data_IF_308968800539
#
_entry.id   IF_308968800539
#
_cell.length_a   1.000
_cell.length_b   1.000
_cell.length_c   1.000
_cell.angle_alpha   90.00
_cell.angle_beta   90.00
_cell.angle_gamma   90.00
#
_symmetry.space_group_name_H-M   'P 1'
#
loop_
_entity.id
_entity.type
_entity.pdbx_description
1 polymer ?
#
# COMPACT_ATOMS: atom_id res chain seq x y z
N UNK A 1 40.15 9.77 -44.93
CA UNK A 1 38.81 9.61 -45.09
C UNK A 1 38.30 8.60 -45.60
N UNK A 2 37.34 7.81 -45.50
CA UNK A 2 36.08 8.34 -44.89
C UNK A 2 36.03 7.28 -43.04
N UNK A 3 35.39 7.72 -42.59
CA UNK A 3 35.20 7.00 -41.46
C UNK A 3 33.55 6.62 -41.27
N UNK A 4 33.66 5.07 -40.41
CA UNK A 4 32.93 4.11 -40.37
C UNK A 4 32.06 4.97 -38.72
N UNK A 5 30.87 5.00 -39.36
CA UNK A 5 29.69 4.96 -38.29
C UNK A 5 29.68 4.47 -37.25
N UNK A 6 30.03 4.68 -36.24
CA UNK A 6 29.50 3.85 -34.93
C UNK A 6 27.91 3.71 -35.02
N UNK A 7 27.14 2.80 -35.35
CA UNK A 7 25.41 2.21 -35.16
C UNK A 7 25.69 2.97 -33.12
N UNK A 8 24.69 3.94 -33.25
CA UNK A 8 24.62 4.17 -31.46
C UNK A 8 22.74 3.62 -31.35
N UNK A 9 23.04 2.72 -30.85
CA UNK A 9 21.85 1.91 -30.19
C UNK A 9 21.18 3.13 -29.47
N UNK A 10 20.21 4.05 -29.86
CA UNK A 10 19.12 4.62 -29.24
C UNK A 10 18.06 4.08 -28.46
N UNK A 11 18.71 3.66 -27.33
CA UNK A 11 17.66 3.13 -26.32
C UNK A 11 15.98 3.52 -26.79
N UNK A 12 15.12 3.01 -27.26
CA UNK A 12 13.91 3.33 -27.37
C UNK A 12 13.37 3.61 -25.95
N UNK A 13 12.82 4.74 -25.73
CA UNK A 13 12.30 5.04 -24.18
C UNK A 13 10.92 4.38 -24.77
N UNK A 14 10.73 3.57 -23.48
CA UNK A 14 9.33 2.76 -23.20
C UNK A 14 8.43 3.73 -23.01
N UNK A 15 7.13 3.81 -23.15
CA UNK A 15 6.43 4.43 -23.33
C UNK A 15 5.29 5.32 -22.35
N UNK A 16 5.71 5.34 -20.79
CA UNK A 16 4.90 5.14 -20.22
C UNK A 16 5.38 6.27 -19.03
N UNK A 17 6.64 7.37 -19.60
CA UNK A 17 7.26 8.77 -18.96
C UNK A 17 5.88 9.41 -19.54
N UNK A 18 5.25 9.98 -17.81
CA UNK A 18 4.35 11.64 -18.22
C UNK A 18 2.95 10.68 -18.16
N UNK A 19 2.16 9.73 -18.50
CA UNK A 19 0.84 9.46 -18.16
C UNK A 19 -0.05 9.78 -17.12
N UNK A 20 -0.91 10.68 -16.82
CA UNK A 20 -2.04 10.96 -15.52
C UNK A 20 -2.43 9.38 -14.82
N UNK A 21 -3.54 9.63 -14.17
CA UNK A 21 -3.99 8.46 -13.68
C UNK A 21 -5.27 8.12 -14.48
N UNK A 22 -6.05 8.57 -15.31
CA UNK A 22 -7.02 8.59 -16.02
C UNK A 22 -6.44 7.64 -17.31
N UNK A 23 -5.41 8.25 -17.79
CA UNK A 23 -4.89 7.53 -18.95
C UNK A 23 -4.10 6.05 -19.10
N UNK A 24 -3.14 5.94 -17.32
CA UNK A 24 -2.87 4.84 -17.26
C UNK A 24 -3.87 3.76 -16.94
N UNK A 25 -4.95 3.72 -16.46
CA UNK A 25 -6.56 3.30 -16.35
C UNK A 25 -6.77 3.02 -17.25
N UNK A 26 -7.41 3.93 -18.55
CA UNK A 26 -7.43 3.83 -20.05
C UNK A 26 -6.54 2.67 -20.71
N UNK A 27 -5.11 3.09 -20.41
CA UNK A 27 -4.47 2.02 -21.37
C UNK A 27 -4.15 0.57 -20.75
N UNK A 28 -5.08 0.45 -19.47
CA UNK A 28 -5.78 -1.36 -18.86
C UNK A 28 -6.38 -1.64 -19.01
N UNK A 29 -7.80 -0.62 -19.53
CA UNK A 29 -8.89 -1.55 -19.60
C UNK A 29 -8.78 -2.16 -20.89
N UNK A 30 -7.61 -1.72 -22.13
CA UNK A 30 -7.44 -2.80 -23.49
C UNK A 30 -6.53 -3.83 -23.32
N UNK A 31 -6.40 -4.16 -21.81
CA UNK A 31 -5.73 -5.48 -21.54
C UNK A 31 -6.36 -6.47 -21.40
N UNK A 32 -6.15 -8.00 -21.96
CA UNK A 32 -6.86 -9.12 -21.66
C UNK A 32 -6.92 -9.46 -20.02
N UNK A 33 -8.00 -9.39 -19.36
CA UNK A 33 -8.67 -9.88 -18.25
C UNK A 33 -9.02 -8.80 -17.53
N UNK A 34 -8.94 -7.21 -17.97
CA UNK A 34 -9.29 -5.95 -17.08
C UNK A 34 -11.02 -5.89 -17.12
N UNK A 35 -11.70 -5.98 -16.17
CA UNK A 35 -12.92 -5.71 -15.89
C UNK A 35 -13.56 -4.44 -15.71
N UNK A 36 -14.13 -3.83 -16.25
CA UNK A 36 -14.50 -2.44 -16.21
C UNK A 36 -15.81 -1.99 -14.67
N UNK A 37 -15.40 -1.76 -13.58
CA UNK A 37 -16.41 -1.10 -12.76
C UNK A 37 -16.29 0.35 -12.08
N UNK A 38 -17.98 0.68 -12.02
CA UNK A 38 -17.80 1.69 -11.68
C UNK A 38 -17.02 2.80 -10.94
N UNK A 39 -17.06 1.96 -9.76
CA UNK A 39 -16.84 2.58 -8.64
C UNK A 39 -15.35 2.98 -8.68
N UNK A 40 -14.14 2.18 -9.54
CA UNK A 40 -13.31 2.29 -9.85
C UNK A 40 -12.82 3.84 -10.79
N UNK A 41 -13.60 3.81 -11.78
CA UNK A 41 -14.48 4.62 -12.58
C UNK A 41 -14.27 5.59 -11.92
N UNK A 42 -14.67 6.04 -11.03
CA UNK A 42 -15.02 7.07 -10.00
C UNK A 42 -13.87 7.29 -9.36
N UNK A 43 -13.17 6.46 -8.81
CA UNK A 43 -11.66 6.69 -7.87
C UNK A 43 -10.94 7.68 -8.76
N UNK A 44 -10.60 6.55 -9.94
CA UNK A 44 -9.21 6.93 -10.85
C UNK A 44 -9.87 8.74 -11.33
N UNK A 45 -11.56 8.70 -11.41
CA UNK A 45 -11.52 10.68 -11.87
C UNK A 45 -11.78 11.31 -10.08
N UNK A 46 -11.61 10.83 -9.54
CA UNK A 46 -10.66 11.63 -7.78
C UNK A 46 -9.14 11.58 -8.39
N UNK A 47 -8.66 10.34 -8.13
CA UNK A 47 -6.69 10.50 -8.42
C UNK A 47 -6.73 11.16 -9.61
N UNK A 48 -7.32 11.40 -10.97
CA UNK A 48 -7.01 12.35 -11.85
C UNK A 48 -7.00 13.92 -11.37
N UNK A 49 -8.38 14.18 -10.43
CA UNK A 49 -8.44 15.95 -9.92
C UNK A 49 -7.36 16.17 -8.75
N UNK A 50 -7.07 14.65 -8.17
CA UNK A 50 -5.77 15.01 -6.89
C UNK A 50 -4.50 15.07 -7.73
N UNK A 51 -4.27 14.65 -8.75
CA UNK A 51 -2.74 14.72 -10.05
C UNK A 51 -2.70 16.09 -10.30
N UNK A 52 -3.93 16.65 -10.76
CA UNK A 52 -4.11 18.05 -11.66
C UNK A 52 -3.96 18.94 -10.30
N UNK A 53 -4.56 18.56 -8.98
CA UNK A 53 -4.06 20.10 -7.69
C UNK A 53 -2.78 20.12 -7.26
N UNK A 54 -2.37 18.98 -7.86
CA UNK A 54 -0.92 19.06 -6.99
C UNK A 54 0.28 18.92 -8.49
N UNK A 55 -0.44 19.07 -9.32
CA UNK A 55 0.79 20.24 -10.18
C UNK A 55 0.48 21.49 -10.72
N UNK A 56 -0.84 22.00 -10.87
CA UNK A 56 -1.48 23.27 -10.73
C UNK A 56 -1.83 23.90 -8.88
N UNK A 57 -0.82 24.35 -7.76
CA UNK A 57 -1.21 24.39 -7.07
C UNK A 57 -1.47 25.73 -6.89
N UNK A 58 -3.16 25.80 -6.18
CA UNK A 58 -3.58 27.13 -6.45
C UNK A 58 -3.10 28.58 -6.33
N UNK A 59 -3.43 29.57 -6.56
CA UNK A 59 -2.29 31.16 -7.19
C UNK A 59 -1.86 30.94 -5.71
N UNK A 60 -0.86 31.18 -5.46
CA UNK A 60 -0.24 31.94 -3.90
C UNK A 60 -1.10 33.00 -3.61
N UNK A 61 -1.56 33.38 -2.06
CA UNK A 61 -1.95 34.20 -1.78
C UNK A 61 -1.59 35.88 -1.88
N UNK A 62 -1.79 37.07 -2.61
CA UNK A 62 -1.76 38.33 -2.93
C UNK A 62 -0.85 38.62 -1.47
N UNK A 63 0.61 39.09 -1.72
CA UNK A 63 1.72 38.95 -0.72
C UNK A 63 1.04 39.87 0.47
N UNK A 64 0.30 40.72 0.66
CA UNK A 64 -0.38 41.59 1.64
C UNK A 64 -0.98 40.17 2.69
N UNK A 65 -1.56 39.61 2.36
CA UNK A 65 -2.19 38.11 3.10
C UNK A 65 -0.77 37.14 3.39
N UNK A 66 0.43 37.50 2.54
CA UNK A 66 1.37 36.22 3.08
C UNK A 66 2.11 36.69 4.09
N UNK A 67 1.84 38.61 4.19
CA UNK A 67 2.50 39.21 5.17
C UNK A 67 1.75 39.25 6.86
N UNK A 68 0.29 38.45 6.09
CA UNK A 68 -0.24 38.34 7.47
C UNK A 68 -0.70 36.55 8.00
N UNK A 69 0.66 35.76 7.34
CA UNK A 69 0.87 34.53 7.37
C UNK A 69 -0.14 33.73 7.36
N UNK A 70 -1.38 34.06 5.59
CA UNK A 70 -1.96 33.36 5.34
C UNK A 70 -1.31 32.79 3.95
N UNK A 71 -0.99 31.32 4.27
CA UNK A 71 -0.61 30.32 3.35
C UNK A 71 -2.37 29.89 2.40
N UNK A 72 -1.07 29.06 0.94
CA UNK A 72 -2.44 28.64 0.07
C UNK A 72 -3.22 27.25 0.64
N UNK A 73 -4.06 27.34 0.95
CA UNK A 73 -5.20 26.51 1.21
C UNK A 73 -4.39 24.54 0.99
N UNK A 74 -4.27 23.66 1.96
CA UNK A 74 -3.94 22.41 1.66
C UNK A 74 -4.80 21.79 0.59
N UNK A 75 -4.28 21.12 -0.30
CA UNK A 75 -4.49 20.18 -1.40
C UNK A 75 -5.04 19.05 -0.28
N UNK A 76 -6.76 18.54 -0.50
CA UNK A 76 -7.08 17.50 0.48
C UNK A 76 -6.46 16.56 -0.67
N UNK A 77 -6.34 15.27 -0.09
CA UNK A 77 -6.24 13.97 -0.09
C UNK A 77 -6.98 12.85 -0.39
N UNK A 78 -6.62 11.93 -0.48
CA UNK A 78 -7.79 10.99 -1.07
C UNK A 78 -7.72 9.64 0.12
N UNK A 79 -9.01 8.89 0.75
CA UNK A 79 -8.78 7.84 1.58
C UNK A 79 -10.13 6.57 0.05
N UNK A 80 -9.19 5.86 0.10
CA UNK A 80 -10.00 4.75 -0.91
C UNK A 80 -10.51 3.60 0.48
N UNK A 81 -11.35 3.19 0.46
CA UNK A 81 -12.28 2.08 1.10
C UNK A 81 -12.78 1.42 0.91
N UNK A 82 -12.98 0.04 1.17
CA UNK A 82 -13.66 -1.26 1.19
C UNK A 82 -13.42 -2.35 1.17
N UNK A 83 -13.83 -3.84 0.93
CA UNK A 83 -12.71 -4.60 1.11
C UNK A 83 -11.82 -5.30 0.38
N UNK A 84 -11.72 -6.55 0.55
CA UNK A 84 -10.10 -7.24 -0.01
C UNK A 84 -10.41 -7.31 -1.64
N UNK A 85 -9.67 -6.81 -2.94
CA UNK A 85 -10.00 -7.42 -4.04
C UNK A 85 -10.88 -6.03 -4.66
N UNK A 86 -10.91 -5.18 -4.16
CA UNK A 86 -11.70 -4.14 -5.35
C UNK A 86 -10.58 -2.94 -5.65
N UNK A 87 -9.15 -4.01 -6.01
CA UNK A 87 -8.57 -2.64 -6.27
C UNK A 87 -7.91 -1.77 -5.72
N UNK A 88 -7.99 -1.69 -4.86
CA UNK A 88 -7.29 -0.15 -3.87
C UNK A 88 -6.33 0.08 -4.17
N UNK A 89 -5.24 -1.22 -4.03
CA UNK A 89 -3.89 -1.26 -3.82
C UNK A 89 -3.06 -0.54 -5.39
N UNK A 90 -3.99 -1.47 -6.43
CA UNK A 90 -3.52 -0.96 -7.78
C UNK A 90 -3.81 0.27 -8.14
N UNK A 91 -5.04 0.77 -7.78
CA UNK A 91 -5.56 2.65 -8.46
C UNK A 91 -4.57 3.57 -7.35
N UNK A 92 -4.14 2.94 -6.19
CA UNK A 92 -2.77 3.88 -5.49
C UNK A 92 -1.72 3.63 -6.47
N UNK A 93 -1.19 2.36 -6.87
CA UNK A 93 -0.25 2.37 -7.67
C UNK A 93 0.27 3.42 -8.87
N UNK A 94 -1.27 3.17 -9.70
CA UNK A 94 -1.28 3.96 -10.78
C UNK A 94 -1.23 5.36 -10.50
N UNK A 95 -1.91 5.68 -9.48
CA UNK A 95 -1.61 7.08 -9.04
C UNK A 95 -0.30 7.55 -8.64
N UNK A 96 0.49 7.18 -7.83
CA UNK A 96 1.69 7.15 -7.75
C UNK A 96 2.86 6.89 -8.59
N UNK A 97 2.69 6.11 -9.82
CA UNK A 97 3.25 6.09 -10.93
C UNK A 97 2.85 7.32 -11.91
N UNK A 98 1.76 7.68 -11.62
CA UNK A 98 1.79 9.18 -12.81
C UNK A 98 2.78 10.33 -11.86
N UNK A 99 2.68 10.75 -10.78
CA UNK A 99 2.99 11.45 -10.57
C UNK A 99 4.54 11.79 -10.72
N UNK A 100 4.84 12.98 -11.75
CA UNK A 100 6.26 13.52 -12.11
C UNK A 100 7.48 13.96 -11.44
N UNK A 101 6.91 13.97 -10.06
CA UNK A 101 8.18 14.20 -9.21
C UNK A 101 8.68 13.26 -8.21
N UNK A 102 9.51 13.37 -7.36
CA UNK A 102 10.81 12.75 -7.05
C UNK A 102 9.87 12.95 -5.35
N UNK A 103 9.18 14.29 -4.61
CA UNK A 103 9.11 14.55 -3.22
C UNK A 103 7.79 13.78 -3.08
N UNK A 104 7.45 12.02 -3.03
CA UNK A 104 6.87 11.26 -2.59
C UNK A 104 7.06 9.90 -1.90
N UNK A 105 5.95 9.55 -1.38
CA UNK A 105 6.34 8.05 -0.23
C UNK A 105 5.49 7.40 -0.34
N UNK A 106 5.41 6.13 -0.74
CA UNK A 106 4.36 5.04 -0.34
C UNK A 106 5.09 3.73 0.59
N UNK A 107 4.04 3.60 1.58
CA UNK A 107 4.45 2.48 2.18
C UNK A 107 3.40 2.44 3.22
N UNK A 108 3.75 0.69 3.78
CA UNK A 108 2.59 0.46 4.88
C UNK A 108 2.41 0.75 5.85
N UNK A 109 1.23 1.19 6.33
CA UNK A 109 0.66 1.51 7.73
C UNK A 109 1.54 1.19 8.85
N UNK A 110 1.71 0.08 8.94
CA UNK A 110 2.34 -0.41 10.09
C UNK A 110 3.40 -0.03 10.05
N UNK A 111 4.62 -0.36 9.22
CA UNK A 111 5.80 0.00 8.80
C UNK A 111 6.39 1.70 8.86
N UNK A 112 5.24 2.12 8.51
CA UNK A 112 5.26 3.66 8.79
C UNK A 112 5.37 3.76 10.45
N UNK A 113 4.38 3.67 10.83
CA UNK A 113 4.38 3.26 12.59
C UNK A 113 5.43 3.15 13.23
N UNK A 114 6.09 2.05 12.91
CA UNK A 114 6.92 1.37 13.27
C UNK A 114 7.82 2.39 12.89
N UNK A 115 8.49 2.65 12.28
CA UNK A 115 9.50 4.33 11.82
C UNK A 115 9.39 5.20 12.70
N UNK A 116 8.23 5.94 12.87
CA UNK A 116 7.57 6.97 13.84
C UNK A 116 8.09 6.58 15.38
N UNK A 117 7.55 5.87 15.74
CA UNK A 117 8.28 5.16 17.13
C UNK A 117 9.82 5.07 16.88
N UNK A 118 10.27 4.60 16.52
CA UNK A 118 12.48 4.76 16.19
C UNK A 118 12.40 5.97 16.13
N UNK A 119 12.21 6.96 15.31
CA UNK A 119 12.46 8.45 15.25
C UNK A 119 12.18 9.14 16.41
N UNK A 120 10.96 8.84 17.31
CA UNK A 120 10.91 9.37 18.24
C UNK A 120 11.22 9.06 19.31
N UNK A 121 12.22 7.88 19.42
CA UNK A 121 13.17 7.20 20.53
C UNK A 121 14.50 7.81 20.54
N UNK A 122 14.37 7.98 18.90
CA UNK A 122 15.88 8.86 18.77
C UNK A 122 15.95 9.76 18.95
N UNK A 123 14.78 10.59 19.97
CA UNK A 123 15.01 11.99 19.95
C UNK A 123 15.40 12.31 21.01
N UNK A 124 15.78 13.44 21.98
CA UNK A 124 15.82 13.72 23.14
C UNK A 124 14.49 13.77 23.76
N UNK A 125 14.86 13.88 25.05
CA UNK A 125 13.36 14.60 25.61
C UNK A 125 13.17 16.20 24.75
N UNK A 126 12.49 16.49 24.04
CA UNK A 126 12.24 17.52 23.61
C UNK A 126 10.81 17.22 23.75
N UNK A 127 9.88 19.24 23.70
CA UNK A 127 8.57 19.51 23.46
C UNK A 127 8.09 19.15 22.08
N UNK A 128 6.71 18.48 21.84
CA UNK A 128 6.16 18.65 20.62
C UNK A 128 6.90 17.44 19.68
N UNK A 129 7.94 16.11 19.95
CA UNK A 129 8.22 15.60 19.24
C UNK A 129 8.00 15.16 17.92
N UNK A 130 6.62 14.79 17.54
CA UNK A 130 5.83 14.48 16.60
C UNK A 130 6.04 16.15 15.52
N UNK A 131 6.45 17.35 16.24
CA UNK A 131 6.13 18.13 15.26
C UNK A 131 7.66 17.88 14.24
N UNK A 132 8.51 17.58 15.23
CA UNK A 132 10.00 17.62 14.51
C UNK A 132 9.68 15.93 13.70
N UNK A 133 9.30 14.84 13.96
CA UNK A 133 9.26 13.78 12.94
C UNK A 133 8.75 14.42 11.90
N UNK A 134 7.45 14.97 11.89
CA UNK A 134 6.58 15.15 10.49
C UNK A 134 7.22 16.34 9.81
N UNK A 135 7.99 17.40 10.35
CA UNK A 135 8.95 18.25 9.72
C UNK A 135 9.85 17.41 8.61
N UNK A 136 10.73 16.63 9.36
CA UNK A 136 11.45 15.91 9.01
C UNK A 136 10.82 14.79 7.70
N UNK A 137 9.70 14.33 8.03
CA UNK A 137 9.14 13.47 6.81
C UNK A 137 8.98 14.76 5.37
N UNK A 138 8.04 15.65 6.07
CA UNK A 138 7.73 16.74 4.94
C UNK A 138 8.69 17.53 4.07
N UNK A 139 10.21 17.50 4.66
CA UNK A 139 11.40 17.90 4.10
C UNK A 139 11.95 17.30 2.77
N UNK A 140 10.78 15.50 2.64
CA UNK A 140 11.50 14.70 1.43
C UNK A 140 10.45 14.13 1.04
N UNK A 141 9.08 14.61 1.43
CA UNK A 141 7.79 13.95 1.26
C UNK A 141 6.44 15.44 1.13
N UNK A 142 6.20 15.30 -0.12
CA UNK A 142 5.20 16.10 -0.71
C UNK A 142 3.92 15.38 -0.80
N UNK A 143 3.64 14.33 -1.01
CA UNK A 143 2.83 13.31 -1.23
C UNK A 143 3.20 11.97 -0.23
N UNK A 144 1.69 11.67 0.55
CA UNK A 144 2.10 10.48 1.42
C UNK A 144 1.13 9.53 1.37
N UNK A 145 1.50 8.41 0.75
CA UNK A 145 1.05 7.54 -0.26
C UNK A 145 0.68 5.66 1.20
N UNK A 146 0.03 6.18 1.87
CA UNK A 146 -0.19 4.68 2.97
C UNK A 146 -1.12 3.84 2.55
N UNK A 147 -0.42 2.55 2.48
CA UNK A 147 -0.98 1.75 2.23
C UNK A 147 -1.87 0.58 3.07
N UNK A 148 -2.81 0.18 2.95
CA UNK A 148 -3.49 -1.09 4.40
C UNK A 148 -3.31 -0.47 5.36
N UNK A 149 -4.28 1.15 5.93
CA UNK A 149 -4.41 2.16 6.46
C UNK A 149 -5.45 0.88 7.92
N UNK A 150 -4.83 0.60 8.76
CA UNK A 150 -5.38 -0.57 9.66
C UNK A 150 -4.85 -0.50 11.17
N UNK A 151 -5.51 0.82 11.92
CA UNK A 151 -5.31 0.57 13.47
C UNK A 151 -5.81 -0.26 14.46
N UNK A 152 -5.01 -0.93 14.95
CA UNK A 152 -5.45 -1.88 15.86
C UNK A 152 -4.68 -2.07 17.47
N UNK A 153 -3.35 -1.39 17.32
CA UNK A 153 -2.44 -0.97 18.22
C UNK A 153 -3.25 -0.03 19.39
N UNK A 154 -3.34 0.30 20.14
CA UNK A 154 -3.26 1.26 21.42
C UNK A 154 -2.35 2.44 21.18
N UNK A 155 -1.09 1.61 20.87
CA UNK A 155 0.08 2.66 21.07
C UNK A 155 0.01 3.65 19.82
N UNK A 156 -0.30 2.96 18.68
CA UNK A 156 -0.03 3.99 17.32
C UNK A 156 -1.35 4.46 17.43
N UNK A 157 -2.78 4.23 18.15
CA UNK A 157 -4.16 4.77 18.20
C UNK A 157 -3.81 6.17 19.03
N UNK A 158 -3.14 6.01 19.89
CA UNK A 158 -3.02 7.40 20.89
C UNK A 158 -2.61 8.05 20.08
N UNK A 159 -1.05 7.93 18.94
CA UNK A 159 -0.30 8.82 18.16
C UNK A 159 -0.78 9.55 17.03
N UNK A 160 -1.96 8.66 16.71
CA UNK A 160 -2.24 9.00 15.33
C UNK A 160 -2.88 10.41 14.83
N UNK A 161 -3.43 10.63 16.46
CA UNK A 161 -3.90 12.27 15.92
C UNK A 161 -2.96 13.40 15.98
N UNK A 162 -1.94 13.47 16.65
CA UNK A 162 -1.05 14.75 17.07
C UNK A 162 -0.23 14.62 15.67
N UNK A 163 0.02 13.17 14.74
CA UNK A 163 0.75 12.95 14.06
C UNK A 163 0.48 13.76 12.56
N UNK A 164 -0.79 13.08 12.54
CA UNK A 164 -2.03 13.39 11.26
C UNK A 164 -1.97 15.06 11.14
N UNK A 165 -2.11 15.84 12.56
CA UNK A 165 -1.89 17.15 12.71
C UNK A 165 -0.84 17.93 12.15
N UNK A 166 0.27 17.22 12.90
CA UNK A 166 1.79 17.51 12.37
C UNK A 166 1.76 17.67 10.99
N UNK A 167 1.90 16.55 10.47
CA UNK A 167 1.66 16.23 8.70
C UNK A 167 1.09 17.41 8.13
N UNK A 168 -0.05 17.60 8.43
CA UNK A 168 -1.06 18.26 7.77
C UNK A 168 -1.01 19.82 8.04
N UNK A 169 0.07 20.02 9.24
CA UNK A 169 0.79 21.45 9.04
C UNK A 169 1.38 21.61 8.45
N UNK A 170 2.25 20.47 8.15
CA UNK A 170 3.14 20.62 6.72
C UNK A 170 2.70 20.99 4.99
N UNK A 171 1.30 20.89 5.16
CA UNK A 171 0.65 20.62 4.34
C UNK A 171 1.09 19.67 3.03
N UNK A 172 1.50 18.48 3.82
CA UNK A 172 1.41 17.12 3.36
C UNK A 172 0.26 16.75 2.69
N UNK A 173 0.45 16.34 1.53
CA UNK A 173 -1.18 15.68 1.19
C UNK A 173 -1.19 14.25 0.99
N UNK A 174 -2.20 13.64 2.02
CA UNK A 174 -2.34 12.10 2.09
C UNK A 174 -2.84 11.25 1.28
N UNK A 175 -2.73 10.57 0.68
CA UNK A 175 -3.64 9.56 0.06
C UNK A 175 -3.44 8.14 0.48
N UNK A 176 -4.82 7.51 1.21
CA UNK A 176 -4.79 6.44 1.82
C UNK A 176 -5.95 5.30 1.59
N UNK A 177 -5.42 3.82 1.43
CA UNK A 177 -6.10 2.64 0.93
C UNK A 177 -6.57 2.10 2.29
N UNK A 178 -7.66 1.56 2.66
CA UNK A 178 -8.04 0.94 3.45
C UNK A 178 -9.23 -0.38 3.57
N UNK A 179 -9.28 -1.61 4.66
CA UNK A 179 -10.41 -2.17 4.27
C UNK A 179 -11.24 -1.81 5.49
N UNK A 180 -11.39 -0.91 5.90
CA UNK A 180 -12.36 -0.22 7.34
C UNK A 180 -12.54 1.47 6.39
N UNK A 181 -13.82 1.77 6.73
CA UNK A 181 -14.12 2.86 6.66
C UNK A 181 -13.89 3.85 7.72
N UNK A 182 -13.39 5.35 7.89
CA UNK A 182 -12.74 6.17 8.57
C UNK A 182 -13.58 6.40 10.01
N UNK A 183 -14.87 6.54 10.24
CA UNK A 183 -15.85 6.62 10.54
C UNK A 183 -15.60 4.62 11.63
N UNK A 184 -15.33 3.56 11.16
CA UNK A 184 -14.87 2.65 11.81
C UNK A 184 -13.49 2.24 11.91
N UNK A 185 -12.28 2.79 12.01
CA UNK A 185 -11.13 2.77 12.69
C UNK A 185 -10.89 2.39 13.65
N UNK A 186 -10.66 1.54 14.67
CA UNK A 186 -10.36 1.32 16.13
C UNK A 186 -11.64 1.65 16.53
N UNK A 187 -12.46 0.87 16.36
CA UNK A 187 -14.09 1.04 16.87
C UNK A 187 -14.15 0.27 18.09
N UNK A 188 -13.78 -0.93 18.44
CA UNK A 188 -13.49 -1.48 19.92
C UNK A 188 -12.66 -1.09 20.16
N UNK A 189 -11.87 -0.50 20.34
CA UNK A 189 -10.29 0.07 20.58
C UNK A 189 -10.18 0.55 21.87
N UNK A 190 -9.18 0.27 22.42
CA UNK A 190 -8.87 0.93 23.97
C UNK A 190 -9.27 2.24 23.84
N UNK A 191 -9.88 3.19 24.99
CA UNK A 191 -9.75 4.78 24.97
C UNK A 191 -10.20 5.07 23.07
N UNK A 192 -11.25 4.85 22.68
CA UNK A 192 -11.53 5.13 21.62
C UNK A 192 -12.02 6.69 21.60
N UNK A 193 -12.58 7.18 22.31
CA UNK A 193 -12.62 9.08 22.17
C UNK A 193 -11.67 9.67 22.35
N UNK A 194 -10.18 9.33 22.25
CA UNK A 194 -9.04 9.71 21.98
C UNK A 194 -8.16 9.90 20.42
N UNK A 195 -8.73 8.79 19.97
CA UNK A 195 -8.55 8.50 18.95
C UNK A 195 -9.86 9.22 17.91
N UNK A 196 -10.89 9.35 17.82
CA UNK A 196 -11.47 10.51 16.99
C UNK A 196 -11.41 11.11 16.52
N UNK A 197 -10.34 12.56 17.13
CA UNK A 197 -9.30 13.41 16.45
C UNK A 197 -9.04 12.76 15.33
N UNK A 198 -8.36 11.51 15.35
CA UNK A 198 -7.79 11.31 13.88
C UNK A 198 -8.69 11.12 12.72
N UNK A 199 -9.90 10.75 13.50
CA UNK A 199 -10.74 10.43 12.34
C UNK A 199 -11.41 11.36 11.72
N UNK A 200 -11.10 12.35 12.35
CA UNK A 200 -11.64 13.75 12.00
C UNK A 200 -10.91 14.37 11.34
N UNK A 201 -9.56 14.48 11.80
CA UNK A 201 -8.17 14.83 10.83
C UNK A 201 -8.42 14.27 9.50
N UNK A 202 -8.42 13.04 9.31
CA UNK A 202 -8.53 12.11 8.35
C UNK A 202 -9.98 12.69 7.08
N UNK A 203 -10.95 12.58 7.77
CA UNK A 203 -12.34 13.03 6.82
C UNK A 203 -12.29 14.47 6.45
N UNK A 204 -11.65 15.35 7.30
CA UNK A 204 -11.55 17.53 6.79
C UNK A 204 -9.92 16.70 5.79
N UNK A 205 -9.28 16.11 5.85
CA UNK A 205 -8.02 16.69 4.57
C UNK A 205 -8.41 15.68 3.83
N UNK A 206 -8.76 14.56 3.60
CA UNK A 206 -9.25 13.06 2.62
C UNK A 206 -10.41 13.36 1.96
N UNK A 207 -10.71 13.34 0.30
CA UNK A 207 -12.02 13.08 0.22
C UNK A 207 -12.00 11.63 0.67
N UNK A 208 -13.22 10.99 1.17
CA UNK A 208 -13.92 9.48 1.37
C UNK A 208 -14.09 9.07 0.60
N UNK A 209 -13.76 7.78 -0.55
CA UNK A 209 -14.22 7.19 -1.21
C UNK A 209 -14.18 5.48 -1.15
N UNK A 210 -15.61 4.85 -1.00
CA UNK A 210 -16.24 3.98 -0.65
C UNK A 210 -15.61 3.37 -2.69
N UNK A 211 -15.05 2.50 -2.28
CA UNK A 211 -15.09 1.12 -3.65
C UNK A 211 -16.47 -0.23 -3.53
N UNK A 212 -17.62 0.52 -4.03
CA UNK A 212 -18.18 -0.54 -3.82
C UNK A 212 -18.05 -1.84 -4.57
N UNK A 213 -17.67 -2.69 -4.59
CA UNK A 213 -18.10 -3.97 -5.72
C UNK A 213 -18.93 -5.43 -5.25
N UNK A 214 -19.17 -6.55 -6.09
CA UNK A 214 -20.34 -6.90 -5.75
C UNK A 214 -18.95 -8.37 -5.79
N UNK A 215 -18.06 -8.06 -6.65
CA UNK A 215 -16.80 -9.20 -7.09
C UNK A 215 -15.89 -9.29 -6.08
N UNK A 216 -15.04 -9.66 -5.59
CA UNK A 216 -13.58 -10.05 -5.22
C UNK A 216 -12.81 -10.56 -6.63
N UNK A 217 -12.16 -9.91 -7.22
CA UNK A 217 -11.81 -10.61 -8.48
C UNK A 217 -10.68 -11.51 -8.30
N UNK A 218 -10.19 -11.52 -7.19
CA UNK A 218 -9.24 -12.71 -6.86
C UNK A 218 -9.90 -14.05 -6.09
N UNK A 219 -11.23 -13.65 -5.77
CA UNK A 219 -12.19 -14.57 -5.16
C UNK A 219 -12.46 -15.33 -5.93
N UNK A 220 -12.61 -14.55 -6.91
CA UNK A 220 -13.66 -15.10 -8.59
C UNK A 220 -12.55 -16.22 -9.41
N UNK A 221 -10.82 -15.29 -9.08
CA UNK A 221 -10.16 -16.23 -9.94
C UNK A 221 -9.47 -17.60 -9.21
N UNK A 222 -9.43 -17.81 -7.48
CA UNK A 222 -9.84 -18.52 -6.95
C UNK A 222 -11.25 -19.71 -7.18
N UNK A 223 -12.26 -19.14 -7.26
CA UNK A 223 -13.30 -20.01 -7.55
C UNK A 223 -13.52 -20.84 -8.45
N UNK A 224 -12.75 -20.25 -9.76
CA UNK A 224 -12.17 -21.59 -11.02
C UNK A 224 -11.17 -22.13 -11.06
N UNK A 225 -10.18 -21.81 -9.94
CA UNK A 225 -8.99 -22.36 -9.91
C UNK A 225 -8.29 -23.29 -9.15
N UNK A 226 -9.58 -22.94 -7.88
CA UNK A 226 -8.99 -24.01 -6.35
C UNK A 226 -8.48 -23.15 -5.76
N UNK A 227 -8.98 -23.47 -4.62
CA UNK A 227 -8.23 -22.91 -2.85
C UNK A 227 -7.28 -23.70 -2.59
N UNK A 228 -7.71 -25.34 -2.68
CA UNK A 228 -6.35 -26.36 -2.24
C UNK A 228 -6.43 -27.55 -3.58
N UNK A 229 -5.23 -28.38 -3.32
CA UNK A 229 -4.84 -29.15 -4.65
C UNK A 229 -3.96 -30.46 -3.74
N UNK A 230 -5.20 -31.67 -3.59
CA UNK A 230 -4.07 -33.16 -3.94
C UNK A 230 -3.39 -33.81 -4.76
N UNK A 231 -2.44 -32.92 -4.53
CA UNK A 231 -1.12 -34.30 -5.87
C UNK A 231 -0.56 -34.81 -5.15
N UNK A 232 0.25 -35.10 -6.15
CA UNK A 232 1.79 -36.29 -6.04
C UNK A 232 2.39 -35.72 -6.58
N UNK A 233 3.74 -35.53 -6.51
CA UNK A 233 5.09 -35.37 -7.51
C UNK A 233 5.08 -33.55 -7.84
N UNK A 234 5.17 -33.35 -8.70
CA UNK A 234 5.54 -32.11 -9.52
C UNK A 234 4.27 -31.13 -9.69
N UNK A 235 3.10 -32.11 -9.85
CA UNK A 235 1.59 -31.26 -10.23
C UNK A 235 1.67 -30.53 -9.16
N UNK A 236 1.63 -30.79 -7.87
CA UNK A 236 1.02 -29.38 -6.80
C UNK A 236 2.03 -27.90 -6.73
N UNK A 237 3.45 -28.35 -7.49
CA UNK A 237 4.25 -27.10 -7.31
C UNK A 237 3.50 -26.05 -8.51
N UNK A 238 3.50 -27.27 -9.85
CA UNK A 238 3.11 -26.49 -10.95
C UNK A 238 1.71 -25.79 -11.02
N UNK A 239 0.90 -25.79 -9.85
CA UNK A 239 -0.86 -25.90 -9.51
C UNK A 239 -0.45 -24.23 -9.34
N UNK A 240 0.73 -24.62 -7.63
CA UNK A 240 0.86 -22.81 -7.15
C UNK A 240 1.49 -21.92 -8.18
N UNK A 241 2.48 -22.41 -9.13
CA UNK A 241 3.11 -21.87 -9.68
C UNK A 241 2.61 -20.77 -11.16
N UNK A 242 1.39 -21.81 -11.36
CA UNK A 242 -0.06 -20.96 -12.24
C UNK A 242 -0.65 -19.96 -11.58
N UNK A 243 -1.16 -20.27 -10.68
CA UNK A 243 -1.85 -19.84 -9.38
C UNK A 243 -0.74 -17.82 -8.85
N UNK A 244 0.10 -18.28 -8.34
CA UNK A 244 0.65 -17.12 -8.34
C UNK A 244 1.47 -15.96 -10.05
N UNK A 245 1.35 -16.76 -10.65
CA UNK A 245 1.69 -16.16 -11.76
C UNK A 245 -0.18 -15.62 -12.29
N UNK A 246 -1.14 -15.75 -12.44
CA UNK A 246 -2.77 -15.34 -12.64
C UNK A 246 -2.63 -14.37 -11.86
N UNK A 247 -1.91 -14.46 -10.11
CA UNK A 247 -2.62 -13.78 -9.01
C UNK A 247 -1.45 -12.35 -9.49
N UNK A 248 -0.55 -12.86 -9.49
CA UNK A 248 0.75 -11.35 -9.23
C UNK A 248 0.79 -10.80 -10.76
N UNK A 249 0.64 -9.10 -10.62
CA UNK A 249 1.01 -8.54 -11.95
C UNK A 249 2.49 -8.12 -12.25
N UNK A 250 3.03 -8.53 -11.56
CA UNK A 250 4.72 -8.55 -12.10
C UNK A 250 5.47 -9.95 -11.72
N UNK A 251 6.40 -9.96 -11.86
CA UNK A 251 7.21 -11.06 -11.83
C UNK A 251 7.92 -10.95 -10.86
N UNK A 252 7.25 -11.99 -10.07
CA UNK A 252 8.03 -13.01 -8.47
C UNK A 252 9.46 -13.01 -8.55
N UNK A 253 9.89 -12.54 -7.65
CA UNK A 253 11.13 -13.04 -6.94
C UNK A 253 11.33 -14.31 -6.35
N UNK A 254 11.71 -15.49 -7.05
CA UNK A 254 11.89 -16.97 -6.78
C UNK A 254 12.99 -16.97 -5.35
N UNK A 255 12.59 -17.94 -4.79
CA UNK A 255 13.92 -18.70 -3.37
C UNK A 255 14.93 -17.30 -3.03
N UNK A 256 13.92 -16.45 -2.58
CA UNK A 256 14.39 -15.15 -1.57
C UNK A 256 14.36 -15.54 -0.42
N UNK A 257 14.64 -14.65 0.91
CA UNK A 257 14.45 -14.55 2.07
C UNK A 257 13.71 -13.21 2.36
N UNK A 258 13.20 -13.27 3.61
CA UNK A 258 12.60 -12.26 4.20
C UNK A 258 12.45 -11.62 5.78
N UNK A 259 12.86 -10.52 5.92
CA UNK A 259 13.05 -10.65 7.43
C UNK A 259 11.39 -10.15 8.41
N UNK A 260 10.98 -10.93 8.87
CA UNK A 260 10.11 -10.36 9.60
C UNK A 260 10.07 -10.58 11.19
N UNK A 261 10.33 -9.49 12.20
CA UNK A 261 10.77 -9.14 13.34
C UNK A 261 11.96 -9.48 13.65
N UNK A 262 13.10 -8.94 12.99
CA UNK A 262 13.79 -9.62 13.30
C UNK A 262 14.29 -11.28 12.89
N UNK A 263 13.38 -12.23 12.37
CA UNK A 263 13.14 -13.70 12.29
C UNK A 263 13.06 -13.26 10.54
N UNK A 264 13.77 -14.06 9.75
CA UNK A 264 14.69 -14.38 8.78
C UNK A 264 13.59 -15.62 8.45
N UNK A 265 12.55 -15.66 6.93
CA UNK A 265 12.00 -16.68 6.45
C UNK A 265 12.35 -16.57 4.90
N UNK A 266 12.71 -18.31 4.75
CA UNK A 266 12.90 -18.51 3.59
C UNK A 266 11.79 -18.65 2.32
N UNK A 267 11.28 -17.66 1.35
CA UNK A 267 10.22 -17.99 0.50
C UNK A 267 10.54 -18.56 -0.78
N UNK A 268 9.86 -19.35 -1.40
CA UNK A 268 9.85 -20.00 -2.52
C UNK A 268 9.29 -19.03 -3.36
N UNK A 269 8.81 -17.97 -3.26
CA UNK A 269 8.27 -17.08 -3.92
C UNK A 269 8.01 -15.71 -3.28
N UNK A 270 8.14 -14.68 -4.17
CA UNK A 270 7.82 -13.29 -3.61
C UNK A 270 6.68 -12.21 -4.25
N UNK A 271 5.68 -12.01 -4.51
CA UNK A 271 5.58 -11.06 -5.40
C UNK A 271 4.21 -10.30 -4.99
N UNK A 272 4.93 -8.82 -4.77
CA UNK A 272 4.18 -7.86 -3.33
C UNK A 272 3.25 -8.13 -2.63
N UNK A 273 2.33 -8.43 -2.63
CA UNK A 273 1.60 -8.91 -1.78
C UNK A 273 1.56 -10.57 -1.27
N UNK A 274 1.95 -11.19 -2.27
CA UNK A 274 1.49 -12.61 -2.15
C UNK A 274 2.82 -13.25 -1.77
N UNK A 275 2.96 -14.05 -1.25
CA UNK A 275 4.20 -14.79 -0.66
C UNK A 275 3.75 -16.45 -0.66
N UNK A 276 5.27 -17.36 -1.42
CA UNK A 276 4.81 -18.85 -1.26
C UNK A 276 5.75 -19.63 -0.34
N UNK A 277 5.31 -19.92 0.68
CA UNK A 277 6.16 -20.74 1.30
C UNK A 277 6.23 -22.63 1.17
N UNK A 278 7.20 -23.51 1.94
CA UNK A 278 6.99 -24.41 1.97
C UNK A 278 6.59 -24.63 3.47
N UNK A 279 5.30 -25.82 3.56
CA UNK A 279 4.84 -26.13 4.92
C UNK A 279 5.87 -26.10 5.97
N UNK A 280 7.21 -27.10 5.61
CA UNK A 280 7.92 -26.85 6.65
C UNK A 280 8.27 -25.09 7.48
N UNK A 281 8.95 -24.44 6.57
CA UNK A 281 9.44 -23.15 6.92
C UNK A 281 8.52 -22.71 7.61
N UNK A 282 7.40 -22.94 7.49
CA UNK A 282 5.83 -22.12 8.32
C UNK A 282 6.04 -22.73 9.76
N UNK A 283 5.45 -24.00 9.37
CA UNK A 283 4.81 -24.48 10.37
C UNK A 283 5.94 -25.85 11.18
N UNK A 284 6.80 -26.73 10.85
CA UNK A 284 7.56 -27.36 11.62
C UNK A 284 8.52 -26.06 12.18
N UNK A 285 9.18 -25.29 11.76
CA UNK A 285 10.45 -24.33 12.33
C UNK A 285 9.22 -23.49 13.21
N UNK A 286 10.57 -23.00 14.38
CA UNK A 286 10.20 -22.03 15.74
C UNK A 286 9.70 -20.87 15.39
N UNK A 287 8.42 -21.13 14.75
CA UNK A 287 7.19 -19.85 14.54
C UNK A 287 7.05 -19.47 15.85
N UNK A 288 6.56 -18.16 15.82
CA UNK A 288 5.70 -17.57 17.02
C UNK A 288 4.25 -17.13 16.74
N UNK A 289 3.05 -16.81 17.44
CA UNK A 289 1.65 -16.25 16.75
C UNK A 289 1.95 -15.51 16.46
N UNK A 290 3.41 -14.39 16.60
CA UNK A 290 3.17 -13.15 16.24
C UNK A 290 3.48 -13.31 14.76
N UNK A 291 4.93 -14.32 14.26
CA UNK A 291 5.18 -14.54 13.22
C UNK A 291 4.04 -14.69 12.06
N UNK A 292 3.22 -15.41 12.64
CA UNK A 292 1.67 -15.43 11.73
C UNK A 292 0.57 -14.08 11.54
N UNK A 293 0.95 -13.97 12.89
CA UNK A 293 -0.24 -12.00 12.49
C UNK A 293 0.56 -11.37 11.74
N UNK A 294 2.32 -11.25 11.96
CA UNK A 294 2.85 -10.21 10.59
C UNK A 294 2.68 -10.76 9.37
N UNK A 295 2.87 -12.08 8.84
CA UNK A 295 2.41 -12.63 8.00
C UNK A 295 1.11 -12.10 7.09
N UNK A 296 0.01 -11.98 7.77
CA UNK A 296 -1.38 -11.97 7.70
C UNK A 296 -1.73 -10.66 7.28
N UNK A 297 -0.45 -9.86 7.75
CA UNK A 297 -0.81 -8.12 8.01
C UNK A 297 0.23 -7.63 6.83
N UNK A 298 0.93 -8.36 6.42
CA UNK A 298 2.31 -7.87 5.34
C UNK A 298 2.05 -8.83 3.83
N UNK A 299 1.26 -9.59 3.77
CA UNK A 299 1.05 -10.42 3.04
C UNK A 299 -0.86 -10.76 2.85
N UNK A 300 -1.34 -10.16 1.55
CA UNK A 300 -2.67 -10.94 2.04
C UNK A 300 -3.03 -12.15 1.20
N UNK A 301 -2.08 -12.85 0.21
CA UNK A 301 -2.29 -14.24 -0.02
C UNK A 301 -0.79 -15.31 -0.01
N UNK A 302 -1.23 -16.06 0.63
CA UNK A 302 -0.34 -17.28 1.34
C UNK A 302 -0.59 -18.15 0.39
N UNK A 303 0.59 -18.82 -0.25
CA UNK A 303 0.43 -19.96 -0.70
C UNK A 303 1.31 -20.86 -0.25
N UNK A 304 0.80 -22.25 -0.06
CA UNK A 304 1.45 -23.14 0.92
C UNK A 304 1.94 -24.38 -0.50
N UNK A 305 2.91 -24.82 -0.23
CA UNK A 305 3.57 -26.06 -0.98
C UNK A 305 3.64 -27.05 0.47
N UNK A 306 3.55 -28.78 -0.10
CA UNK A 306 4.05 -29.43 0.91
C UNK A 306 3.21 -29.89 2.41
N UNK A 307 1.98 -29.23 2.24
CA UNK A 307 1.16 -30.06 3.37
C UNK A 307 1.40 -31.09 3.62
N UNK A 308 1.60 -31.85 4.74
CA UNK A 308 1.57 -33.29 4.72
C UNK A 308 0.28 -33.90 5.31
N UNK A 309 -0.28 -35.11 4.56
CA UNK A 309 -1.23 -35.29 5.15
C UNK A 309 -1.54 -35.74 6.63
N UNK A 310 -2.60 -35.43 6.97
CA UNK A 310 -2.66 -35.41 8.71
C UNK A 310 -3.17 -36.66 8.48
N UNK A 311 -2.66 -37.81 9.34
CA UNK A 311 -3.45 -39.20 9.88
C UNK A 311 -3.63 -39.46 11.00
N UNK A 312 -4.61 -39.73 11.96
CA UNK A 312 -4.34 -40.00 13.00
C UNK A 312 -3.55 -40.95 13.52
N UNK A 313 -2.67 -40.36 14.77
CA UNK A 313 -1.58 -41.16 14.83
C UNK A 313 -0.21 -40.38 15.32
N UNK A 314 0.54 -39.20 14.53
CA UNK A 314 1.72 -38.62 14.46
C UNK A 314 1.56 -37.92 15.67
N UNK A 315 1.61 -38.60 16.69
CA UNK A 315 2.12 -38.86 18.51
C UNK A 315 3.39 -39.52 18.79
N UNK A 316 3.61 -40.14 17.92
CA UNK A 316 5.35 -40.21 18.08
C UNK A 316 6.62 -39.98 17.06
#
# INVERSE_FOLDING_TARGET
MPGSSAATWVWKRSPCEGMTPQQRYQADLDRDGFHVDTAQQQAVGLLQALYEGLLDPLPAPPFWKRLLGQRSPPIRGLYLWGGPGRGKTYLMDRFYDSLPFSDKRRVHFHRFMLEIHQALDALPKTPDPLQIVARQIAERTRVLCLDEFHVTDVADAMLLAGLLEALFAQQLTLVATSNIAPGDLYRDGLQRDRFLPAIDLLQRHTRVQHLEGSKDFRFELLQHSGIYLVATGSAAHQWLQQHLQELAPVKPQSDTSIQLHGREFQVRALAEDIIWFNFDELCIQARSARDYLELAREFHTLLLEGVPQFVEGLDE
#
